data_IF_903125401478
#
_entry.id   IF_903125401478
#
_cell.length_a   1.000
_cell.length_b   1.000
_cell.length_c   1.000
_cell.angle_alpha   90.00
_cell.angle_beta   90.00
_cell.angle_gamma   90.00
#
_symmetry.space_group_name_H-M   'P 1'
#
loop_
_entity.id
_entity.type
_entity.pdbx_description
1 polymer ?
#
# COMPACT_ATOMS: atom_id res chain seq x y z
N UNK A 1 18.23 -4.76 6.56
CA UNK A 1 17.37 -3.97 5.68
C UNK A 1 18.10 -3.08 4.79
N UNK A 2 17.95 -2.93 3.28
CA UNK A 2 19.19 -2.66 2.42
C UNK A 2 18.66 -1.03 2.58
N UNK A 3 19.69 -0.40 1.93
CA UNK A 3 19.92 1.28 2.26
C UNK A 3 18.76 1.85 1.74
N UNK A 4 18.77 1.45 0.08
CA UNK A 4 17.25 1.40 -0.61
C UNK A 4 15.90 1.29 0.15
N UNK A 5 15.97 0.50 0.50
CA UNK A 5 14.20 0.16 1.37
C UNK A 5 14.12 1.49 2.08
N UNK A 6 15.17 2.14 2.79
CA UNK A 6 15.30 3.09 3.90
C UNK A 6 14.73 4.04 3.57
N UNK A 7 15.45 4.59 1.95
CA UNK A 7 15.00 6.01 1.85
C UNK A 7 13.61 6.22 1.08
N UNK A 8 13.58 5.27 0.19
CA UNK A 8 11.84 4.70 -0.01
C UNK A 8 10.83 5.38 0.78
N UNK A 9 11.06 4.46 1.61
CA UNK A 9 10.23 4.74 3.22
C UNK A 9 9.94 5.92 3.91
N UNK A 10 11.66 7.02 4.09
CA UNK A 10 11.77 8.18 4.44
C UNK A 10 10.99 9.47 3.21
N UNK A 11 11.26 8.86 2.16
CA UNK A 11 10.55 9.90 0.83
C UNK A 11 9.21 9.97 1.18
N UNK A 12 8.75 8.63 1.46
CA UNK A 12 7.04 8.52 1.11
C UNK A 12 6.19 9.34 2.60
N UNK A 13 7.14 9.25 3.94
CA UNK A 13 6.64 9.52 5.11
C UNK A 13 6.91 11.19 4.67
N UNK A 14 8.16 12.02 4.32
CA UNK A 14 8.15 13.43 4.11
C UNK A 14 6.81 13.97 3.18
N UNK A 15 6.58 13.03 1.60
CA UNK A 15 5.84 13.08 0.64
C UNK A 15 4.00 13.14 1.43
N UNK A 16 4.35 12.23 2.42
CA UNK A 16 2.81 11.98 3.09
C UNK A 16 2.45 13.30 4.07
N UNK A 17 3.68 13.75 4.75
CA UNK A 17 3.63 15.17 5.57
C UNK A 17 3.58 16.14 4.76
N UNK A 18 3.75 16.36 3.73
CA UNK A 18 3.92 17.60 3.07
C UNK A 18 2.69 17.80 2.03
N UNK A 19 2.23 16.84 1.44
CA UNK A 19 0.34 16.82 1.33
C UNK A 19 -0.30 16.86 1.74
N UNK A 20 -0.09 16.07 2.87
CA UNK A 20 -1.39 16.46 4.48
C UNK A 20 -1.24 17.75 4.92
N UNK A 21 -0.32 18.63 4.54
CA UNK A 21 -0.14 20.12 4.98
C UNK A 21 -0.74 20.82 3.80
N UNK A 22 -0.79 20.56 2.36
CA UNK A 22 -1.08 21.52 1.72
C UNK A 22 -2.35 21.34 0.83
N UNK A 23 -2.42 20.30 0.44
CA UNK A 23 -2.85 19.86 -1.13
C UNK A 23 -3.54 18.53 -1.17
N UNK A 24 -4.79 18.90 -1.85
CA UNK A 24 -5.75 17.31 -1.64
C UNK A 24 -4.88 15.87 -2.06
N UNK A 25 -5.16 14.66 -1.29
CA UNK A 25 -4.67 13.54 -1.58
C UNK A 25 -4.55 13.05 -2.92
N UNK A 26 -3.81 12.08 -3.11
CA UNK A 26 -4.12 11.55 -4.90
C UNK A 26 -5.22 10.89 -4.35
N UNK A 27 -6.00 10.52 -3.66
CA UNK A 27 -7.42 9.56 -3.88
C UNK A 27 -8.21 10.31 -4.02
N UNK A 28 -7.98 11.65 -3.33
CA UNK A 28 -9.35 13.04 -3.78
C UNK A 28 -9.09 13.79 -5.08
N UNK A 29 -8.19 13.76 -5.91
CA UNK A 29 -7.70 13.93 -6.64
C UNK A 29 -8.52 12.88 -7.91
N UNK A 30 -8.40 11.72 -7.70
CA UNK A 30 -8.98 10.88 -8.75
C UNK A 30 -10.18 10.40 -8.33
N UNK A 31 -10.70 10.88 -7.04
CA UNK A 31 -12.21 11.14 -6.60
C UNK A 31 -13.17 11.93 -7.13
N UNK A 32 -12.63 13.34 -7.09
CA UNK A 32 -12.74 14.29 -7.82
C UNK A 32 -13.06 13.53 -9.65
N UNK A 33 -12.15 13.40 -9.85
CA UNK A 33 -12.31 13.39 -11.73
C UNK A 33 -13.58 12.31 -12.05
N UNK A 34 -13.66 11.36 -10.98
CA UNK A 34 -14.83 10.63 -11.24
C UNK A 34 -15.71 10.75 -10.71
N UNK A 35 -16.35 12.31 -9.95
CA UNK A 35 -17.38 12.69 -10.06
C UNK A 35 -17.64 13.61 -11.44
N UNK A 36 -16.74 13.54 -12.34
CA UNK A 36 -16.84 15.00 -13.25
C UNK A 36 -16.16 15.85 -13.37
N UNK A 37 -15.36 15.96 -12.40
CA UNK A 37 -14.52 17.64 -11.79
C UNK A 37 -13.71 18.16 -12.80
N UNK A 38 -14.08 18.75 -13.78
CA UNK A 38 -12.85 19.17 -15.21
C UNK A 38 -12.02 20.59 -14.62
N UNK A 39 -11.57 20.75 -13.51
CA UNK A 39 -11.38 21.81 -12.75
C UNK A 39 -9.88 20.87 -12.62
N UNK A 40 -10.07 19.44 -12.49
CA UNK A 40 -8.86 18.53 -12.63
C UNK A 40 -7.92 18.47 -13.74
N UNK A 41 -6.85 19.03 -14.01
CA UNK A 41 -6.18 18.80 -14.95
C UNK A 41 -5.36 17.93 -15.62
N UNK A 42 -5.23 17.08 -16.42
CA UNK A 42 -4.66 15.74 -17.21
C UNK A 42 -3.41 15.72 -16.30
N UNK A 43 -2.73 16.62 -16.01
CA UNK A 43 -1.55 16.73 -15.23
C UNK A 43 -1.69 16.30 -14.01
N UNK A 44 -2.34 16.89 -12.98
CA UNK A 44 -2.66 16.42 -11.67
C UNK A 44 -2.84 15.13 -11.71
N UNK A 45 -3.59 14.65 -12.88
CA UNK A 45 -4.47 13.21 -12.87
C UNK A 45 -3.25 12.27 -12.56
N UNK A 46 -2.31 12.30 -13.59
CA UNK A 46 -1.17 11.58 -13.66
C UNK A 46 -0.18 11.66 -12.64
N UNK A 47 0.16 13.40 -12.62
CA UNK A 47 0.76 12.62 -11.00
C UNK A 47 0.17 12.25 -10.00
N UNK A 48 -1.23 12.11 -9.68
CA UNK A 48 -1.95 11.64 -8.39
C UNK A 48 -1.69 9.89 -8.87
N UNK A 49 -1.82 9.70 -10.17
CA UNK A 49 -1.71 7.98 -10.79
C UNK A 49 -0.54 7.58 -10.08
N UNK A 50 0.55 8.61 -10.27
CA UNK A 50 2.54 8.34 -10.23
C UNK A 50 2.28 8.04 -8.48
N UNK A 51 1.87 8.96 -7.84
CA UNK A 51 1.73 9.19 -6.68
C UNK A 51 1.37 7.99 -5.82
N UNK A 52 -0.12 7.36 -6.12
CA UNK A 52 -0.76 6.93 -5.16
C UNK A 52 -0.16 5.42 -4.79
N UNK A 53 0.76 4.50 -5.74
CA UNK A 53 1.68 3.38 -4.74
C UNK A 53 2.35 3.94 -3.96
N UNK A 54 2.90 5.45 -3.35
CA UNK A 54 4.03 5.40 -2.49
C UNK A 54 2.98 6.58 -1.67
N UNK A 55 1.75 6.69 -1.47
CA UNK A 55 1.40 7.71 -0.57
C UNK A 55 0.47 6.70 0.40
N UNK A 56 0.17 5.65 -0.17
CA UNK A 56 -0.34 4.45 1.05
C UNK A 56 0.19 3.36 1.03
N UNK A 57 0.45 2.14 1.88
CA UNK A 57 0.93 1.13 1.60
C UNK A 57 -0.23 -0.10 1.40
N UNK A 58 -1.65 0.23 1.56
CA UNK A 58 -2.54 0.15 1.31
C UNK A 58 -3.31 -0.14 -0.08
N UNK A 59 -2.57 0.71 -0.68
CA UNK A 59 -2.51 1.22 -3.00
C UNK A 59 -1.35 0.75 -3.15
N UNK A 60 -0.66 0.45 -2.69
CA UNK A 60 0.99 -0.44 -3.16
C UNK A 60 0.59 -2.02 -3.54
N UNK A 61 0.06 -2.05 -4.58
CA UNK A 61 -0.59 -3.28 -5.01
C UNK A 61 0.84 -4.45 -4.59
N UNK A 62 0.52 -4.88 -3.41
CA UNK A 62 1.93 -6.23 -2.46
C UNK A 62 1.53 -7.74 -3.69
N UNK A 63 2.78 -6.95 -4.92
CA UNK A 63 3.11 -8.07 -5.86
C UNK A 63 3.36 -9.23 -5.01
N UNK A 64 3.09 -10.16 -4.39
CA UNK A 64 3.17 -11.52 -3.39
C UNK A 64 3.64 -12.25 -4.37
N UNK A 65 5.19 -12.81 -4.49
CA UNK A 65 5.76 -13.67 -4.98
C UNK A 65 5.98 -15.42 -4.18
N UNK A 66 4.44 -15.49 -4.50
CA UNK A 66 4.22 -16.80 -3.55
C UNK A 66 4.46 -18.04 -4.54
N UNK A 67 5.90 -19.01 -3.77
CA UNK A 67 5.41 -20.54 -4.68
C UNK A 67 4.58 -21.22 -3.48
N UNK A 68 3.05 -21.56 -4.44
CA UNK A 68 2.71 -22.62 -3.62
C UNK A 68 3.55 -23.97 -3.77
N UNK A 69 3.61 -24.13 -2.03
CA UNK A 69 4.54 -25.71 -1.76
C UNK A 69 3.38 -26.87 -1.84
N UNK A 70 2.00 -26.22 -1.58
CA UNK A 70 1.08 -27.36 -1.10
C UNK A 70 -0.68 -27.29 -1.61
N UNK A 71 -1.05 -27.62 -1.94
CA UNK A 71 -2.34 -27.03 -1.78
C UNK A 71 -3.20 -27.22 -0.19
N UNK A 72 -3.99 -26.08 0.05
CA UNK A 72 -5.02 -26.01 0.72
C UNK A 72 -5.96 -27.05 1.47
N UNK A 73 -5.81 -27.82 0.62
CA UNK A 73 -7.09 -29.11 0.78
C UNK A 73 -6.10 -30.39 1.27
N UNK A 74 -4.30 -30.00 1.45
CA UNK A 74 -3.63 -31.01 1.83
C UNK A 74 -3.52 -31.14 3.11
N UNK A 75 -3.53 -29.81 4.14
CA UNK A 75 -3.81 -30.04 5.62
C UNK A 75 -4.49 -30.34 6.09
N UNK A 76 -3.93 -30.71 7.42
CA UNK A 76 -5.05 -31.10 8.49
C UNK A 76 -5.44 -30.13 9.17
N UNK A 77 -6.56 -30.09 9.80
CA UNK A 77 -6.91 -28.88 10.43
C UNK A 77 -5.98 -28.43 11.63
N UNK A 78 -5.40 -29.52 12.31
CA UNK A 78 -4.81 -29.16 13.40
C UNK A 78 -2.95 -28.28 12.76
N UNK A 79 -2.93 -28.78 11.56
CA UNK A 79 -1.56 -27.88 10.68
C UNK A 79 -2.27 -26.52 10.14
N UNK A 80 -3.75 -26.63 9.99
CA UNK A 80 -4.05 -25.08 9.39
C UNK A 80 -4.27 -24.07 11.11
N UNK A 81 -4.90 -24.87 12.37
CA UNK A 81 -4.62 -24.03 13.33
C UNK A 81 -3.28 -23.57 13.59
N UNK A 82 -2.07 -24.31 13.41
CA UNK A 82 -0.73 -23.73 13.99
C UNK A 82 -0.74 -22.84 12.63
N UNK A 83 -0.90 -22.97 11.46
CA UNK A 83 -0.48 -21.85 10.72
C UNK A 83 -1.52 -20.55 10.85
N UNK A 84 -2.38 -20.68 11.26
CA UNK A 84 -3.01 -19.73 11.86
C UNK A 84 -2.76 -18.52 13.02
N UNK A 85 -2.46 -19.48 14.21
CA UNK A 85 -1.69 -19.15 15.47
C UNK A 85 -0.60 -18.19 15.13
N UNK A 86 0.46 -18.92 14.13
CA UNK A 86 1.75 -18.30 14.45
C UNK A 86 1.62 -16.68 13.39
N UNK A 87 0.56 -16.31 13.43
CA UNK A 87 0.36 -14.50 12.89
C UNK A 87 0.33 -13.88 14.72
N UNK A 88 -0.09 -14.21 15.70
CA UNK A 88 0.00 -13.19 16.81
C UNK A 88 1.15 -13.04 17.66
N UNK A 89 2.21 -13.25 17.05
CA UNK A 89 3.44 -13.22 17.77
C UNK A 89 4.42 -12.00 17.07
N UNK A 90 4.03 -10.84 17.91
CA UNK A 90 5.09 -9.82 17.76
C UNK A 90 4.73 -8.39 17.90
N UNK A 91 4.76 -8.01 18.69
CA UNK A 91 4.12 -6.74 18.86
C UNK A 91 4.63 -6.01 20.50
N UNK A 92 6.27 -5.58 20.32
CA UNK A 92 6.58 -5.41 21.99
C UNK A 92 6.23 -3.52 21.91
N UNK A 93 5.51 -3.94 23.49
CA UNK A 93 5.64 -2.50 24.12
C UNK A 93 7.00 -1.31 23.60
#
# INVERSE_FOLDING_TARGET
MSASTLRKKALAERVEKQLAQKQATPLEIMARVMAGDVSVTEMQFEAAKAAAPYIHPKLSAVTMNATVKRSVTEYSDDELAAIAGEGEESSPD
#
